data_IF_896381189954
#
_entry.id   IF_896381189954
#
_cell.length_a   1.000
_cell.length_b   1.000
_cell.length_c   1.000
_cell.angle_alpha   90.00
_cell.angle_beta   90.00
_cell.angle_gamma   90.00
#
_symmetry.space_group_name_H-M   'P 1'
#
loop_
_entity.id
_entity.type
_entity.pdbx_description
1 polymer ?
#
# COMPACT_ATOMS: atom_id res chain seq x y z
N UNK A 1 9.29 21.31 5.94
CA UNK A 1 9.33 20.74 7.57
C UNK A 1 9.57 19.53 7.14
N UNK A 2 10.19 18.78 7.72
CA UNK A 2 10.12 16.81 7.19
C UNK A 2 9.12 16.43 8.80
N UNK A 3 8.51 15.43 8.42
CA UNK A 3 7.59 15.01 8.86
C UNK A 3 7.96 13.20 8.78
N UNK A 4 7.45 12.54 9.51
CA UNK A 4 7.12 10.68 9.93
C UNK A 4 6.06 10.71 9.01
N UNK A 5 5.80 9.31 8.70
CA UNK A 5 4.70 9.07 8.09
C UNK A 5 3.57 9.01 9.43
N UNK A 6 3.99 8.64 10.31
CA UNK A 6 2.81 9.12 11.20
C UNK A 6 2.82 10.36 11.62
N UNK A 7 3.74 11.41 11.57
CA UNK A 7 3.02 12.38 11.85
C UNK A 7 2.39 13.60 10.85
N UNK A 8 2.39 12.95 9.37
CA UNK A 8 2.05 13.30 8.29
C UNK A 8 0.67 13.18 8.16
N UNK A 9 0.30 11.77 8.64
CA UNK A 9 -1.00 10.72 9.12
C UNK A 9 -2.11 11.71 10.31
N UNK A 10 -1.32 12.15 10.97
CA UNK A 10 -1.76 12.73 12.49
C UNK A 10 -2.00 14.14 11.70
N UNK A 11 -1.44 14.91 11.02
CA UNK A 11 -1.59 16.21 10.25
C UNK A 11 -2.83 16.51 9.67
N UNK A 12 -2.67 14.87 8.67
CA UNK A 12 -3.86 15.10 7.83
C UNK A 12 -5.94 14.79 8.59
N UNK A 13 -5.83 13.88 9.45
CA UNK A 13 -6.69 13.38 10.20
C UNK A 13 -7.07 14.25 11.13
N UNK A 14 -6.25 14.60 12.09
CA UNK A 14 -6.44 15.03 13.39
C UNK A 14 -6.46 16.60 13.15
N UNK A 15 -5.46 17.67 12.72
CA UNK A 15 -5.42 18.73 12.20
C UNK A 15 -6.18 19.30 11.14
N UNK A 16 -6.12 18.35 9.94
CA UNK A 16 -6.60 18.76 9.05
C UNK A 16 -8.08 18.50 8.44
N UNK A 17 -8.36 16.85 9.18
CA UNK A 17 -9.80 17.02 9.67
C UNK A 17 -10.46 16.01 8.52
N UNK A 18 -9.76 15.84 7.57
CA UNK A 18 -10.15 15.16 6.28
C UNK A 18 -11.27 14.45 6.14
N UNK A 19 -11.16 13.65 7.43
CA UNK A 19 -12.18 12.52 7.52
C UNK A 19 -13.94 13.15 7.60
N UNK A 20 -14.55 12.86 6.57
CA UNK A 20 -16.32 13.19 6.04
C UNK A 20 -16.21 14.22 5.24
N UNK A 21 -15.23 14.77 5.18
CA UNK A 21 -14.61 15.62 4.24
C UNK A 21 -15.37 15.77 2.70
N UNK A 22 -15.99 16.36 1.82
CA UNK A 22 -16.44 16.95 0.37
C UNK A 22 -15.66 17.09 -0.60
N UNK A 23 -16.01 16.54 -1.70
CA UNK A 23 -14.95 17.21 -3.04
C UNK A 23 -15.78 17.15 -4.17
N UNK A 24 -15.52 17.40 -5.26
CA UNK A 24 -16.17 17.33 -6.68
C UNK A 24 -15.10 17.23 -7.17
N UNK A 25 -14.93 16.58 -8.75
CA UNK A 25 -14.43 15.96 -9.67
C UNK A 25 -14.93 17.06 -11.18
N UNK A 26 -14.74 18.10 -11.20
CA UNK A 26 -15.46 18.98 -12.64
C UNK A 26 -14.13 18.42 -13.45
N UNK A 27 -14.44 18.56 -14.72
CA UNK A 27 -13.64 18.65 -15.78
C UNK A 27 -14.17 19.59 -16.84
N UNK A 28 -13.18 20.98 -17.31
CA UNK A 28 -13.81 22.20 -17.55
C UNK A 28 -12.60 22.43 -19.01
N UNK A 29 -13.76 22.04 -20.26
CA UNK A 29 -13.25 22.54 -21.41
C UNK A 29 -13.75 23.52 -22.56
N UNK A 30 -13.00 24.58 -22.86
CA UNK A 30 -13.45 25.38 -23.29
C UNK A 30 -14.69 26.06 -21.94
N UNK A 31 -15.89 26.37 -22.49
CA UNK A 31 -16.97 26.88 -22.00
C UNK A 31 -18.34 25.71 -21.29
N UNK A 32 -17.61 24.43 -21.53
CA UNK A 32 -18.44 23.08 -20.75
C UNK A 32 -17.09 23.02 -19.90
N UNK A 33 -18.33 22.50 -18.82
CA UNK A 33 -18.17 21.77 -17.74
C UNK A 33 -18.87 20.94 -17.49
N UNK A 34 -18.05 19.30 -17.06
CA UNK A 34 -18.65 18.06 -16.91
C UNK A 34 -18.82 17.70 -15.33
N UNK A 35 -19.57 17.42 -14.15
CA UNK A 35 -18.87 16.51 -13.44
C UNK A 35 -19.27 15.29 -13.73
N UNK A 36 -17.77 15.11 -12.91
CA UNK A 36 -17.50 12.93 -13.26
C UNK A 36 -18.01 12.56 -12.45
N UNK A 37 -18.68 11.36 -12.79
CA UNK A 37 -18.94 10.30 -11.88
C UNK A 37 -18.12 8.90 -11.75
N UNK A 38 -17.32 8.88 -12.78
CA UNK A 38 -16.72 7.47 -13.14
C UNK A 38 -15.48 7.32 -12.13
N UNK A 39 -15.56 5.82 -11.19
CA UNK A 39 -14.46 6.00 -9.92
C UNK A 39 -13.06 5.46 -10.76
N UNK A 40 -12.52 5.48 -12.14
CA UNK A 40 -11.09 4.86 -12.31
C UNK A 40 -9.92 5.72 -12.16
N UNK A 41 -10.14 6.73 -12.47
CA UNK A 41 -9.25 8.39 -11.87
C UNK A 41 -9.37 8.92 -10.66
N UNK A 42 -9.91 8.47 -9.13
CA UNK A 42 -9.76 8.81 -8.12
C UNK A 42 -8.74 8.42 -7.47
N UNK A 43 -8.09 7.56 -7.54
CA UNK A 43 -6.77 6.98 -6.62
C UNK A 43 -6.18 7.60 -7.22
N UNK A 44 -5.45 8.08 -8.81
CA UNK A 44 -4.92 8.59 -9.07
C UNK A 44 -4.78 10.30 -8.65
N UNK A 45 -6.29 11.13 -8.79
CA UNK A 45 -6.29 12.25 -8.27
C UNK A 45 -6.50 12.09 -6.95
N UNK A 46 -6.96 11.40 -5.96
CA UNK A 46 -6.13 11.71 -4.93
C UNK A 46 -5.29 11.55 -4.23
N UNK A 47 -4.38 10.78 -5.12
CA UNK A 47 -2.23 10.91 -4.84
C UNK A 47 -1.48 12.38 -5.34
N UNK A 48 -2.61 13.13 -6.57
CA UNK A 48 -1.55 13.69 -6.50
C UNK A 48 -2.56 14.95 -5.75
N UNK A 49 -3.51 14.93 -5.52
CA UNK A 49 -4.13 15.96 -4.48
C UNK A 49 -3.38 16.17 -3.50
N UNK A 50 -2.82 14.97 -2.78
CA UNK A 50 -2.27 14.21 -1.91
C UNK A 50 -0.82 15.04 -1.75
N UNK A 51 -0.27 15.39 -3.30
CA UNK A 51 0.70 15.67 -3.19
C UNK A 51 0.62 17.05 -3.24
N UNK A 52 -0.23 17.86 -3.78
CA UNK A 52 -0.57 19.25 -3.81
C UNK A 52 -1.02 19.84 -2.51
N UNK A 53 -1.31 19.00 -1.48
CA UNK A 53 -1.42 19.31 -0.46
C UNK A 53 -0.14 19.42 0.42
N UNK A 54 0.95 18.38 0.49
CA UNK A 54 1.72 18.28 0.90
C UNK A 54 2.88 19.62 0.97
N UNK A 55 2.93 20.04 -0.65
CA UNK A 55 3.55 21.07 -1.32
C UNK A 55 2.78 22.40 -0.25
N UNK A 56 1.50 22.33 -0.19
CA UNK A 56 0.84 23.75 0.45
C UNK A 56 1.33 23.80 1.67
N UNK A 57 1.57 22.54 2.45
CA UNK A 57 1.67 22.67 3.98
C UNK A 57 2.80 22.94 3.99
N UNK A 58 4.07 22.92 3.03
CA UNK A 58 5.76 23.02 3.01
C UNK A 58 6.01 21.48 3.90
N UNK A 59 5.59 20.25 3.71
CA UNK A 59 6.14 18.73 4.14
C UNK A 59 7.06 18.85 3.40
N UNK A 60 8.09 18.33 3.47
CA UNK A 60 9.43 17.76 2.84
C UNK A 60 9.10 16.69 2.23
N UNK A 61 8.69 16.28 0.98
CA UNK A 61 8.82 14.57 0.15
C UNK A 61 9.72 14.82 -0.87
N UNK A 62 9.93 13.65 -1.55
CA UNK A 62 10.39 13.51 -2.85
C UNK A 62 9.84 12.36 -3.69
N UNK A 63 9.05 12.71 -4.83
CA UNK A 63 8.39 11.75 -5.60
C UNK A 63 9.33 10.83 -6.25
N UNK A 64 8.89 9.35 -6.29
CA UNK A 64 9.71 8.16 -7.04
C UNK A 64 9.94 8.86 -8.58
N UNK A 65 11.03 8.80 -9.41
CA UNK A 65 10.86 9.40 -10.88
C UNK A 65 10.32 8.13 -11.66
N UNK A 66 10.13 7.29 -11.12
CA UNK A 66 9.77 6.50 -11.49
C UNK A 66 7.87 5.74 -11.33
N UNK A 67 6.73 6.51 -11.84
CA UNK A 67 6.13 6.58 -11.33
C UNK A 67 5.17 5.20 -10.93
N UNK A 68 6.15 3.77 -11.81
CA UNK A 68 5.07 2.72 -12.17
C UNK A 68 6.01 1.64 -11.26
N UNK A 69 6.92 2.71 -10.11
CA UNK A 69 7.54 1.73 -9.15
C UNK A 69 7.35 2.37 -7.77
N UNK A 70 6.82 1.22 -6.72
CA UNK A 70 6.85 1.64 -5.04
C UNK A 70 8.70 2.90 -4.82
N UNK A 71 8.30 3.23 -4.17
CA UNK A 71 7.46 3.77 -3.66
C UNK A 71 6.34 5.00 -4.22
N UNK A 72 5.08 5.20 -3.61
CA UNK A 72 4.91 6.64 -4.47
C UNK A 72 5.70 7.96 -4.22
N UNK A 73 5.95 7.95 -2.31
CA UNK A 73 7.13 9.55 -2.07
C UNK A 73 8.28 9.09 -1.04
N UNK A 74 9.27 9.51 -1.02
CA UNK A 74 10.10 9.13 0.10
C UNK A 74 9.95 10.49 1.21
N UNK A 75 9.24 10.30 2.35
CA UNK A 75 9.50 11.48 3.24
C UNK A 75 10.78 11.23 3.96
N UNK A 76 11.77 11.05 3.08
CA UNK A 76 13.37 11.05 4.11
C UNK A 76 14.10 10.84 2.47
N UNK A 77 14.71 12.62 2.22
CA UNK A 77 15.21 13.14 1.13
C UNK A 77 16.78 12.70 1.37
N UNK A 78 17.08 12.42 2.45
CA UNK A 78 18.56 12.28 2.62
C UNK A 78 18.77 10.97 2.59
N UNK A 79 17.78 9.87 2.83
CA UNK A 79 18.07 7.91 3.11
C UNK A 79 16.49 7.25 2.50
N UNK A 80 16.92 6.93 1.07
CA UNK A 80 15.22 7.01 -0.02
C UNK A 80 15.00 5.04 0.97
N UNK A 81 15.85 4.60 1.84
CA UNK A 81 15.79 3.12 2.29
C UNK A 81 14.71 3.53 3.52
N UNK A 82 14.43 4.51 3.94
CA UNK A 82 13.86 4.65 5.11
C UNK A 82 12.65 5.84 4.67
N UNK A 83 11.46 5.42 5.39
CA UNK A 83 10.08 6.35 5.79
C UNK A 83 9.77 6.12 4.11
N UNK A 84 9.49 5.00 3.34
CA UNK A 84 9.15 4.86 1.99
C UNK A 84 7.49 4.96 2.34
N UNK A 85 6.45 5.78 1.57
CA UNK A 85 5.53 6.01 1.56
C UNK A 85 4.02 5.59 0.64
N UNK A 86 3.93 5.00 0.45
CA UNK A 86 2.76 4.52 -0.55
C UNK A 86 1.52 4.94 -0.08
N UNK A 87 0.46 5.89 -1.22
CA UNK A 87 -0.73 5.93 -0.44
C UNK A 87 -1.52 4.78 -1.96
N UNK A 88 -2.50 4.13 -1.37
CA UNK A 88 -3.21 3.34 -2.00
C UNK A 88 -5.12 4.03 -1.53
N UNK A 89 -5.70 3.91 -2.23
CA UNK A 89 -7.27 4.28 -2.37
C UNK A 89 -8.25 3.18 -2.75
N UNK A 90 -9.58 3.20 -1.84
CA UNK A 90 -10.53 2.18 -2.71
C UNK A 90 -11.63 3.05 -2.49
N UNK A 91 -13.13 2.46 -3.48
CA UNK A 91 -14.12 2.65 -2.83
C UNK A 91 -15.08 1.84 -2.21
N UNK A 92 -15.08 2.83 -1.06
CA UNK A 92 -15.71 2.31 0.41
C UNK A 92 -16.76 1.23 0.50
N UNK A 93 -17.56 1.38 -0.52
CA UNK A 93 -19.16 0.55 -0.92
C UNK A 93 -18.45 -0.47 -1.65
N UNK A 94 -17.60 -0.88 -2.08
CA UNK A 94 -17.15 -1.65 -2.65
C UNK A 94 -15.44 -2.84 -2.22
N UNK A 95 -15.22 -2.13 -1.02
CA UNK A 95 -14.09 -2.75 0.11
C UNK A 95 -12.99 -2.45 -0.87
N UNK A 96 -11.86 -3.05 -0.14
CA UNK A 96 -10.59 -2.83 -0.93
C UNK A 96 -10.26 -3.37 -2.09
N UNK A 97 -10.38 -2.61 -3.34
CA UNK A 97 -9.91 -3.29 -4.61
C UNK A 97 -8.29 -3.02 -4.85
N UNK A 98 -7.70 -2.55 -3.86
CA UNK A 98 -6.23 -2.48 -5.11
C UNK A 98 -5.31 -3.26 -4.63
N UNK A 99 -4.12 -3.50 -5.55
CA UNK A 99 -2.58 -4.57 -5.40
C UNK A 99 -1.93 -3.71 -4.51
N UNK A 100 -1.58 -5.07 -3.49
CA UNK A 100 -0.33 -4.44 -3.00
C UNK A 100 0.73 -4.24 -3.84
N UNK A 101 1.27 -5.11 -4.39
CA UNK A 101 2.42 -5.44 -5.31
C UNK A 101 2.12 -6.89 -5.94
N UNK A 102 2.96 -6.44 -7.48
CA UNK A 102 2.86 -7.80 -8.06
C UNK A 102 3.82 -8.87 -7.38
N UNK A 103 3.01 -10.45 -7.49
CA UNK A 103 3.65 -10.89 -6.74
C UNK A 103 5.23 -11.10 -6.67
N UNK A 104 5.74 -12.08 -7.79
CA UNK A 104 7.20 -12.43 -8.23
C UNK A 104 8.06 -11.20 -7.98
N UNK A 105 7.43 -9.68 -8.69
CA UNK A 105 7.97 -8.79 -8.58
C UNK A 105 8.55 -8.19 -6.98
N UNK A 106 7.64 -8.26 -6.26
CA UNK A 106 7.76 -8.12 -4.61
C UNK A 106 8.52 -9.12 -4.60
N UNK A 107 8.71 -10.63 -4.28
CA UNK A 107 9.44 -11.17 -3.72
C UNK A 107 11.04 -11.29 -3.93
N UNK A 108 11.13 -10.88 -5.55
CA UNK A 108 12.51 -10.50 -6.11
C UNK A 108 12.88 -9.71 -4.92
N UNK A 109 12.30 -8.64 -5.05
CA UNK A 109 12.85 -7.43 -4.70
C UNK A 109 12.94 -7.16 -3.51
N UNK A 110 12.36 -8.26 -2.46
CA UNK A 110 12.69 -8.59 -1.23
C UNK A 110 14.47 -9.06 -0.97
N UNK A 111 14.79 -9.59 -1.92
CA UNK A 111 16.08 -10.45 -1.97
C UNK A 111 17.38 -9.40 -2.08
N UNK A 112 16.93 -8.08 -2.43
CA UNK A 112 18.21 -6.94 -2.53
C UNK A 112 17.71 -5.76 -1.66
N UNK A 113 16.13 -5.31 -1.51
CA UNK A 113 15.42 -4.16 -1.00
C UNK A 113 14.52 -4.56 0.14
N UNK A 114 14.65 -5.68 1.10
CA UNK A 114 13.74 -6.11 2.11
C UNK A 114 13.43 -4.79 3.30
N UNK A 115 14.39 -3.84 3.53
CA UNK A 115 13.48 -2.84 4.11
C UNK A 115 12.48 -2.51 3.64
N UNK A 116 12.32 -2.76 2.57
CA UNK A 116 10.65 -1.74 2.00
C UNK A 116 9.14 -2.37 2.54
N UNK A 117 9.87 -3.34 3.39
CA UNK A 117 9.10 -4.10 4.24
C UNK A 117 8.40 -3.41 5.27
N UNK A 118 9.35 -2.35 5.86
CA UNK A 118 9.20 -1.57 6.75
C UNK A 118 8.16 0.13 6.10
N UNK A 119 8.04 0.00 4.86
CA UNK A 119 7.12 0.85 4.64
C UNK A 119 5.65 1.62 4.99
N UNK A 120 5.14 2.63 4.73
CA UNK A 120 4.03 2.85 5.14
C UNK A 120 3.12 3.34 4.42
N UNK A 121 1.67 3.00 4.16
CA UNK A 121 0.90 2.76 3.15
C UNK A 121 -0.20 3.78 3.66
N UNK A 122 -0.30 4.92 3.48
CA UNK A 122 -1.40 5.49 3.54
C UNK A 122 -2.89 4.93 2.65
N UNK A 123 -3.92 4.91 3.38
CA UNK A 123 -4.85 4.36 2.61
C UNK A 123 -6.00 5.39 2.54
N UNK A 124 -6.57 5.83 1.70
CA UNK A 124 -7.58 6.83 1.66
C UNK A 124 -9.18 5.50 1.46
N UNK A 125 -10.36 5.30 2.00
CA UNK A 125 -11.69 4.88 1.48
C UNK A 125 -12.25 6.40 1.19
N UNK A 126 -12.91 6.24 0.08
CA UNK A 126 -13.78 7.01 -0.55
C UNK A 126 -14.90 6.52 -1.34
N UNK A 127 -15.72 7.47 -1.09
CA UNK A 127 -17.33 7.39 -1.39
C UNK A 127 -17.84 7.99 -2.64
N UNK A 128 -18.61 7.72 -3.16
CA UNK A 128 -18.82 8.64 -4.15
C UNK A 128 -20.81 8.52 -4.26
N UNK A 129 -21.25 9.33 -4.47
CA UNK A 129 -22.76 9.89 -4.65
C UNK A 129 -22.88 10.63 -5.78
N UNK A 130 -23.30 10.48 -7.02
CA UNK A 130 -23.18 11.03 -8.09
C UNK A 130 -21.73 11.42 -8.59
N UNK A 131 -21.44 12.64 -8.54
CA UNK A 131 -20.28 13.96 -8.76
C UNK A 131 -19.49 14.17 -7.09
N UNK A 132 -19.79 13.60 -6.27
CA UNK A 132 -19.55 13.87 -4.87
C UNK A 132 -19.12 12.92 -4.19
N UNK A 133 -17.36 13.23 -3.92
CA UNK A 133 -16.56 12.30 -3.45
C UNK A 133 -16.63 13.09 -2.28
N UNK A 134 -16.48 11.63 -1.02
CA UNK A 134 -16.42 11.95 0.26
C UNK A 134 -15.71 11.02 0.71
N UNK A 135 -14.27 11.36 1.90
CA UNK A 135 -13.21 10.78 2.63
C UNK A 135 -14.00 10.34 3.75
N UNK A 136 -14.44 8.65 3.41
CA UNK A 136 -14.90 8.03 4.79
C UNK A 136 -14.03 7.40 5.69
N UNK A 137 -12.66 7.24 5.25
CA UNK A 137 -12.03 6.56 6.34
C UNK A 137 -10.29 6.72 6.05
N UNK A 138 -9.13 7.06 6.72
CA UNK A 138 -7.77 7.24 6.39
C UNK A 138 -7.40 6.58 7.12
N UNK A 139 -6.53 5.31 6.94
CA UNK A 139 -5.42 4.28 7.53
C UNK A 139 -4.30 5.04 7.41
N UNK A 140 -3.35 4.65 8.03
CA UNK A 140 -1.54 4.45 8.00
C UNK A 140 -1.58 2.98 8.49
N UNK A 141 -1.30 2.18 7.81
CA UNK A 141 -0.40 0.72 7.84
C UNK A 141 0.44 0.32 7.10
N UNK A 142 1.22 -0.78 7.74
CA UNK A 142 2.29 -1.69 7.41
C UNK A 142 1.86 -2.71 6.14
N UNK A 143 2.36 -3.21 5.19
CA UNK A 143 1.66 -4.18 4.55
C UNK A 143 1.51 -5.56 4.74
N UNK A 144 1.72 -5.54 6.46
CA UNK A 144 1.46 -7.37 6.96
C UNK A 144 0.35 -6.81 7.55
N UNK A 145 -0.30 -5.39 8.32
CA UNK A 145 -1.27 -4.97 8.51
C UNK A 145 -2.76 -4.88 7.93
N UNK A 146 -2.68 -5.21 6.69
CA UNK A 146 -3.57 -5.07 5.74
C UNK A 146 -3.14 -6.18 4.40
N UNK A 147 -2.19 -7.28 5.19
CA UNK A 147 -2.39 -8.49 4.10
C UNK A 147 -2.46 -9.53 5.25
N UNK A 148 -3.04 -10.64 4.68
CA UNK A 148 -3.58 -11.66 5.84
C UNK A 148 -4.21 -13.20 4.78
N UNK A 149 -4.03 -14.06 5.38
CA UNK A 149 -4.16 -15.72 4.67
C UNK A 149 -5.15 -15.95 3.76
N UNK A 150 -5.47 -16.73 2.80
CA UNK A 150 -6.93 -16.89 2.31
C UNK A 150 -6.87 -18.62 1.98
N UNK A 151 -7.71 -18.87 1.63
CA UNK A 151 -8.21 -20.15 1.23
C UNK A 151 -7.36 -21.23 0.64
N UNK A 152 -6.85 -20.69 -0.60
CA UNK A 152 -6.24 -20.98 -1.58
C UNK A 152 -4.69 -21.37 -0.87
N UNK A 153 -3.95 -20.13 -0.36
CA UNK A 153 -2.57 -19.86 -0.34
C UNK A 153 -2.58 -19.37 1.13
N UNK A 154 -1.20 -19.50 2.26
CA UNK A 154 -1.09 -18.61 2.98
C UNK A 154 -1.02 -17.32 3.22
N UNK A 155 -1.04 -16.61 2.38
CA UNK A 155 -1.33 -14.98 1.83
C UNK A 155 -2.13 -14.87 0.46
N UNK A 156 -3.18 -13.75 0.80
CA UNK A 156 -4.06 -13.55 0.03
C UNK A 156 -3.63 -13.07 -1.23
N UNK A 157 -4.00 -13.96 -2.74
CA UNK A 157 -3.37 -13.40 -3.94
C UNK A 157 -4.39 -13.34 -4.85
N UNK A 158 -4.06 -12.28 -6.07
CA UNK A 158 -5.02 -12.68 -7.12
C UNK A 158 -4.16 -13.26 -8.14
N UNK A 159 -5.18 -14.72 -8.28
CA UNK A 159 -4.43 -15.76 -9.26
C UNK A 159 -5.52 -16.14 -10.23
N UNK A 160 -5.06 -16.10 -11.61
CA UNK A 160 -5.77 -16.10 -12.73
C UNK A 160 -5.25 -17.40 -13.29
N UNK A 161 -6.06 -18.42 -13.91
CA UNK A 161 -5.07 -19.93 -14.68
C UNK A 161 -4.11 -20.12 -14.37
N UNK A 162 -4.39 -20.52 -12.75
CA UNK A 162 -3.13 -20.95 -12.00
C UNK A 162 -2.11 -19.99 -11.71
N UNK A 163 -2.22 -18.97 -12.25
CA UNK A 163 -1.27 -17.68 -12.75
C UNK A 163 -1.25 -17.04 -11.36
N UNK A 164 -0.55 -16.69 -10.11
CA UNK A 164 -0.56 -15.86 -9.32
C UNK A 164 0.31 -14.28 -9.94
N UNK A 165 -1.03 -13.11 -10.17
CA UNK A 165 -0.72 -12.00 -10.64
C UNK A 165 -0.15 -11.09 -9.23
N UNK A 166 -0.90 -10.65 -8.58
CA UNK A 166 -0.84 -9.61 -7.23
C UNK A 166 -1.02 -10.09 -5.85
N UNK A 167 -0.49 -9.43 -4.97
CA UNK A 167 -0.34 -9.25 -3.75
C UNK A 167 -2.02 -8.83 -3.40
N UNK A 168 -2.48 -9.31 -2.72
CA UNK A 168 -4.18 -8.78 -2.40
C UNK A 168 -4.33 -7.95 -0.94
N UNK A 169 -5.29 -7.14 -0.93
CA UNK A 169 -5.53 -7.10 1.01
C UNK A 169 -6.57 -7.73 0.92
N UNK A 170 -7.01 -7.61 2.29
CA UNK A 170 -7.91 -8.72 3.40
C UNK A 170 -8.90 -7.01 3.27
N UNK A 171 -9.95 -7.46 3.83
CA UNK A 171 -11.19 -6.43 4.76
C UNK A 171 -10.01 -6.09 5.99
N UNK A 172 -8.79 -5.42 5.96
CA UNK A 172 -8.48 -5.45 7.87
C UNK A 172 -8.74 -4.77 8.80
N UNK A 173 -10.32 -3.51 8.52
CA UNK A 173 -11.26 -2.81 9.14
C UNK A 173 -11.95 -3.65 9.35
N UNK A 174 -12.50 -5.09 9.25
CA UNK A 174 -13.92 -6.13 9.35
C UNK A 174 -13.22 -6.93 10.26
N UNK A 175 -14.38 -6.56 11.68
CA UNK A 175 -14.24 -7.66 12.30
C UNK A 175 -15.07 -9.36 12.01
N UNK A 176 -15.49 -9.00 10.95
CA UNK A 176 -16.04 -10.11 10.58
C UNK A 176 -15.58 -11.26 9.87
N UNK A 177 -14.43 -10.84 9.30
CA UNK A 177 -13.63 -11.50 8.38
C UNK A 177 -13.25 -12.75 8.85
N UNK A 178 -13.31 -13.91 8.55
CA UNK A 178 -12.70 -15.25 8.77
C UNK A 178 -10.86 -15.11 9.05
N UNK A 179 -10.71 -14.22 8.10
CA UNK A 179 -9.17 -14.59 7.88
C UNK A 179 -8.77 -12.89 8.29
N UNK A 180 -7.96 -12.74 9.20
CA UNK A 180 -7.37 -11.71 9.69
C UNK A 180 -5.93 -11.23 9.34
N UNK A 181 -5.70 -10.16 9.45
CA UNK A 181 -4.34 -9.42 8.93
C UNK A 181 -3.62 -10.24 9.64
N UNK A 182 -1.90 -10.61 9.26
CA UNK A 182 -1.11 -10.61 10.16
C UNK A 182 -0.41 -10.03 11.14
N UNK A 183 0.12 -10.00 12.40
CA UNK A 183 0.06 -9.51 13.76
C UNK A 183 1.60 -8.89 13.53
N UNK A 184 2.47 -9.82 12.65
CA UNK A 184 3.73 -8.96 12.27
C UNK A 184 3.95 -9.11 10.81
N UNK A 185 5.82 -8.71 10.28
CA UNK A 185 6.19 -8.86 9.46
C UNK A 185 6.90 -10.27 9.03
N UNK A 186 7.19 -10.82 10.81
CA UNK A 186 7.48 -12.59 10.70
C UNK A 186 6.41 -13.29 10.19
N UNK A 187 5.17 -12.83 10.62
CA UNK A 187 4.18 -13.67 9.99
C UNK A 187 4.02 -13.49 8.81
N UNK A 188 3.77 -12.24 8.08
CA UNK A 188 3.98 -11.63 6.55
C UNK A 188 5.16 -12.63 5.39
N UNK A 189 6.17 -12.58 6.24
CA UNK A 189 7.06 -13.26 5.47
C UNK A 189 7.36 -14.61 5.46
N UNK A 190 6.99 -15.44 6.41
CA UNK A 190 6.24 -16.94 6.90
C UNK A 190 5.57 -17.23 5.11
N UNK A 191 4.30 -16.68 5.73
CA UNK A 191 3.33 -16.80 4.65
C UNK A 191 3.39 -16.47 3.24
N UNK A 192 4.17 -15.58 2.81
CA UNK A 192 5.03 -14.94 1.07
C UNK A 192 5.79 -16.29 1.15
N UNK A 193 6.92 -17.05 2.28
CA UNK A 193 7.53 -18.28 1.85
C UNK A 193 7.12 -19.24 1.67
N UNK A 194 5.73 -19.75 2.28
CA UNK A 194 5.23 -20.50 2.07
C UNK A 194 4.25 -20.76 1.01
N UNK A 195 3.89 -19.64 0.63
CA UNK A 195 3.25 -19.31 -0.67
C UNK A 195 3.82 -19.48 -1.72
N UNK A 196 5.49 -18.99 -1.88
CA UNK A 196 6.40 -19.49 -2.70
C UNK A 196 6.90 -20.88 -2.70
N UNK A 197 6.82 -21.32 -1.88
CA UNK A 197 6.34 -23.14 -1.97
C UNK A 197 5.84 -23.94 -2.43
N UNK A 198 4.64 -23.45 -2.24
CA UNK A 198 3.38 -24.21 -2.64
C UNK A 198 3.24 -23.84 -4.11
N UNK A 199 3.71 -22.56 -4.44
CA UNK A 199 3.40 -22.17 -6.33
C UNK A 199 4.02 -22.63 -7.43
N UNK A 200 3.61 -23.59 -7.91
CA UNK A 200 4.83 -24.12 -8.74
C UNK A 200 5.80 -23.26 -9.84
N UNK A 201 5.26 -22.07 -9.93
CA UNK A 201 6.49 -21.31 -10.23
C UNK A 201 7.44 -20.94 -9.83
N UNK A 202 7.40 -20.66 -8.45
CA UNK A 202 8.43 -20.29 -7.90
C UNK A 202 8.93 -21.43 -6.67
N UNK A 203 8.50 -22.22 -6.47
CA UNK A 203 8.91 -23.76 -5.49
C UNK A 203 10.14 -24.16 -5.76
N UNK A 204 10.43 -23.72 -7.18
CA UNK A 204 12.00 -24.35 -7.98
C UNK A 204 13.03 -23.58 -7.30
N UNK A 205 12.62 -22.18 -6.84
CA UNK A 205 14.06 -20.99 -6.67
C UNK A 205 13.54 -20.39 -5.27
N UNK A 206 12.81 -21.59 -4.59
CA UNK A 206 12.47 -21.00 -3.20
C UNK A 206 13.21 -21.47 -2.15
N UNK A 207 14.26 -22.49 -2.65
CA UNK A 207 15.38 -22.73 -1.64
C UNK A 207 16.08 -21.54 -1.17
N UNK A 208 16.71 -21.04 0.02
CA UNK A 208 17.53 -20.36 0.61
C UNK A 208 16.72 -18.75 0.16
N UNK A 209 15.27 -18.59 -0.12
CA UNK A 209 14.91 -17.48 -0.64
C UNK A 209 14.41 -16.68 1.01
N UNK A 210 13.83 -17.09 1.91
CA UNK A 210 13.72 -16.73 3.03
C UNK A 210 15.39 -16.28 3.87
N UNK A 211 15.97 -16.84 4.11
CA UNK A 211 17.58 -16.70 4.72
C UNK A 211 18.36 -15.25 3.56
N UNK A 212 18.00 -15.36 2.83
CA UNK A 212 18.48 -14.13 1.71
C UNK A 212 17.51 -13.01 2.22
N UNK A 213 16.58 -13.00 1.63
CA UNK A 213 15.75 -12.17 2.46
C UNK A 213 15.70 -11.35 4.13
N UNK A 214 16.02 -12.07 4.92
CA UNK A 214 16.22 -11.96 6.54
C UNK A 214 18.13 -11.53 6.38
N UNK A 215 18.95 -12.06 5.69
CA UNK A 215 20.28 -11.42 5.38
C UNK A 215 19.94 -9.99 5.20
N UNK A 216 19.30 -9.90 3.73
CA UNK A 216 19.60 -8.58 3.53
C UNK A 216 18.48 -7.18 4.05
N UNK A 217 18.14 -7.61 5.41
CA UNK A 217 16.62 -7.16 6.04
C UNK A 217 18.19 -6.72 7.13
N UNK A 218 18.48 -7.70 7.86
CA UNK A 218 19.66 -7.27 9.17
C UNK A 218 20.68 -6.62 8.34
N UNK A 219 21.29 -6.75 7.46
CA UNK A 219 22.41 -6.00 6.46
C UNK A 219 21.63 -4.43 6.29
N UNK A 220 20.39 -3.86 6.33
CA UNK A 220 20.25 -3.33 6.06
C UNK A 220 19.68 -1.86 7.09
N UNK A 221 18.64 -2.76 8.29
CA UNK A 221 18.06 -2.29 9.38
C UNK A 221 18.93 -2.71 10.27
N UNK A 222 20.08 -3.51 10.74
CA UNK A 222 20.79 -4.19 11.96
C UNK A 222 19.58 -4.43 12.67
N UNK A 223 18.57 -5.07 12.26
CA UNK A 223 17.62 -6.14 12.75
C UNK A 223 17.61 -7.50 12.75
N UNK A 224 17.57 -8.48 13.39
CA UNK A 224 17.53 -9.58 13.08
C UNK A 224 15.75 -9.78 13.33
N UNK A 225 15.39 -10.52 12.10
CA UNK A 225 14.26 -10.93 12.53
C UNK A 225 14.23 -12.52 12.12
N UNK A 226 13.25 -13.42 13.74
CA UNK A 226 12.99 -14.47 13.56
C UNK A 226 11.92 -15.38 12.99
N UNK A 227 11.81 -15.52 11.82
CA UNK A 227 10.46 -15.62 10.89
C UNK A 227 10.65 -17.62 11.42
N UNK A 228 9.50 -18.46 12.08
CA UNK A 228 9.41 -19.44 12.45
C UNK A 228 8.52 -20.17 11.13
#
# INVERSE_FOLDING_TARGET
>A
MKLTAQELYNKLTVEYKLIGEKGFINFSLKNLTISIETKDSIGNLLQEWLKAWMKKYQIDFEENTNTQKFPDFYLNKEDKKKDMFEVKTFDWDRGPGFDLANFDSYCNSLITDAYRIDSDYLILAYQMTGSELSIKNIWLKKIWEISGSSGTYPIKVQEKKNVIYNLRPIIWYSERNTYKAFNSKEEFLAALNETRYQYPQTRPTNAHWLSKVLKNYSQHTGIKLDVK
#
